data_IF_014969477599
#
_entry.id   IF_014969477599
#
_cell.length_a   1.000
_cell.length_b   1.000
_cell.length_c   1.000
_cell.angle_alpha   90.00
_cell.angle_beta   90.00
_cell.angle_gamma   90.00
#
_symmetry.space_group_name_H-M   'P 1'
#
loop_
_entity.id
_entity.type
_entity.pdbx_description
1 polymer ?
#
# COMPACT_ATOMS: atom_id res chain seq x y z
N UNK A 1 42.05 2.65 -44.65
CA UNK A 1 42.65 1.35 -44.10
C UNK A 1 41.28 0.50 -44.07
N UNK A 2 40.55 0.15 -44.59
CA UNK A 2 40.73 -1.17 -45.31
C UNK A 2 41.13 -2.04 -44.43
N UNK A 3 40.42 -3.82 -44.18
CA UNK A 3 39.61 -4.17 -44.86
C UNK A 3 38.85 -4.98 -44.37
N UNK A 4 37.70 -5.63 -44.99
CA UNK A 4 36.58 -6.77 -45.08
C UNK A 4 37.37 -7.80 -45.22
N UNK A 5 36.58 -8.87 -45.51
CA UNK A 5 36.32 -10.12 -46.02
C UNK A 5 36.36 -11.88 -45.32
N UNK A 6 35.27 -12.21 -45.17
CA UNK A 6 34.58 -13.31 -45.21
C UNK A 6 35.50 -14.70 -44.36
N UNK A 7 34.91 -15.60 -44.09
CA UNK A 7 35.43 -17.01 -43.41
C UNK A 7 34.23 -18.12 -42.63
N UNK A 8 33.97 -18.81 -43.44
CA UNK A 8 32.85 -19.90 -43.54
C UNK A 8 33.67 -20.71 -42.69
N UNK A 9 32.98 -21.50 -41.97
CA UNK A 9 33.33 -23.03 -41.43
C UNK A 9 32.64 -23.98 -40.44
N UNK A 10 32.04 -24.80 -40.93
CA UNK A 10 31.03 -25.64 -40.20
C UNK A 10 32.18 -26.95 -39.73
N UNK A 11 31.88 -27.79 -38.75
CA UNK A 11 32.66 -28.92 -38.42
C UNK A 11 31.48 -30.02 -36.94
N UNK A 12 30.71 -30.54 -37.55
CA UNK A 12 30.47 -31.94 -37.18
C UNK A 12 31.39 -32.88 -36.60
N UNK A 13 31.17 -33.61 -35.49
CA UNK A 13 31.49 -34.69 -34.78
C UNK A 13 30.85 -35.18 -33.88
N UNK A 14 30.73 -36.08 -33.41
CA UNK A 14 31.06 -37.85 -34.77
C UNK A 14 30.47 -38.91 -33.41
N UNK A 15 29.62 -39.66 -33.80
CA UNK A 15 29.08 -40.76 -33.01
C UNK A 15 30.26 -41.95 -32.94
N UNK A 16 30.67 -42.30 -31.57
CA UNK A 16 31.08 -44.07 -31.47
C UNK A 16 30.28 -44.34 -30.26
N UNK A 17 29.79 -45.69 -30.83
CA UNK A 17 29.09 -46.93 -29.91
C UNK A 17 30.43 -47.51 -29.40
N UNK A 18 30.20 -47.84 -28.14
CA UNK A 18 30.78 -49.02 -27.67
C UNK A 18 29.91 -50.05 -26.85
N UNK A 19 30.64 -51.45 -26.88
CA UNK A 19 29.70 -52.20 -26.50
C UNK A 19 29.26 -52.97 -24.64
N UNK A 20 28.57 -52.84 -24.11
CA UNK A 20 27.96 -53.97 -22.79
C UNK A 20 29.43 -55.17 -23.16
N UNK A 21 29.79 -55.33 -21.66
CA UNK A 21 29.35 -56.58 -21.14
C UNK A 21 28.94 -56.99 -20.27
N UNK A 22 27.91 -58.18 -19.84
CA UNK A 22 27.08 -58.37 -19.00
C UNK A 22 28.31 -58.61 -17.39
N UNK A 23 28.06 -58.83 -16.46
CA UNK A 23 28.48 -59.12 -15.60
C UNK A 23 27.49 -58.77 -14.06
N UNK A 24 27.06 -60.02 -13.64
CA UNK A 24 26.82 -60.30 -12.23
C UNK A 24 26.11 -59.17 -11.16
N UNK A 25 24.81 -59.19 -10.91
CA UNK A 25 23.61 -58.69 -10.00
C UNK A 25 24.44 -59.67 -8.76
N UNK A 26 25.31 -59.14 -7.53
CA UNK A 26 24.98 -59.62 -6.06
C UNK A 26 23.99 -58.46 -5.50
N UNK A 27 23.15 -58.45 -4.80
CA UNK A 27 22.53 -58.35 -4.12
C UNK A 27 22.96 -58.51 -2.83
N UNK A 28 23.65 -57.28 -2.22
CA UNK A 28 23.36 -56.99 -0.60
C UNK A 28 22.36 -56.58 0.04
N UNK A 29 21.73 -56.96 1.29
CA UNK A 29 20.88 -56.61 1.85
C UNK A 29 21.09 -55.57 2.55
N UNK A 30 20.67 -54.57 2.73
CA UNK A 30 20.67 -53.20 3.09
C UNK A 30 19.68 -53.42 4.15
N UNK A 31 20.10 -53.48 5.49
CA UNK A 31 18.96 -53.19 6.42
C UNK A 31 17.74 -52.02 6.58
N UNK A 32 16.79 -51.96 5.90
CA UNK A 32 15.54 -50.98 5.96
C UNK A 32 15.85 -50.24 7.39
N UNK A 33 16.46 -49.22 7.69
CA UNK A 33 16.08 -48.72 9.21
C UNK A 33 14.89 -48.24 9.03
N UNK A 34 13.51 -48.06 9.19
CA UNK A 34 12.62 -47.18 9.15
C UNK A 34 12.44 -46.15 10.42
N UNK A 35 13.36 -45.32 9.98
CA UNK A 35 13.04 -43.92 10.31
C UNK A 35 11.50 -43.90 10.35
N UNK A 36 10.69 -43.69 11.62
CA UNK A 36 9.61 -43.63 11.75
C UNK A 36 9.59 -41.99 12.71
N UNK A 37 9.54 -41.19 11.73
CA UNK A 37 9.35 -39.73 11.90
C UNK A 37 7.95 -39.60 12.24
N UNK A 38 7.68 -39.90 14.15
CA UNK A 38 6.41 -39.38 14.60
C UNK A 38 6.11 -37.84 14.13
N UNK A 39 5.23 -37.55 13.27
CA UNK A 39 5.02 -36.09 12.71
C UNK A 39 4.23 -35.76 13.87
N UNK A 40 4.26 -35.65 15.07
CA UNK A 40 3.13 -34.93 15.75
C UNK A 40 2.60 -33.64 15.23
N UNK A 41 1.19 -34.00 15.18
CA UNK A 41 0.21 -32.66 14.40
C UNK A 41 0.90 -31.94 15.07
N UNK A 42 1.17 -30.73 14.70
CA UNK A 42 1.52 -29.17 15.57
C UNK A 42 -0.15 -28.65 15.53
N UNK A 43 -0.68 -28.79 16.57
CA UNK A 43 -1.81 -28.39 17.21
C UNK A 43 -2.09 -26.90 17.14
N UNK A 44 -2.66 -25.80 16.97
CA UNK A 44 -2.45 -24.50 17.15
C UNK A 44 -2.62 -24.33 18.78
N UNK A 45 -1.79 -23.45 19.56
CA UNK A 45 -2.02 -23.13 20.55
C UNK A 45 -2.73 -21.75 20.52
N UNK A 46 -4.09 -21.83 21.44
CA UNK A 46 -4.80 -20.39 21.70
C UNK A 46 -4.45 -20.21 23.05
N UNK A 47 -4.30 -19.09 23.50
CA UNK A 47 -4.64 -18.74 24.35
C UNK A 47 -5.55 -17.46 24.99
N UNK A 48 -6.59 -16.83 25.56
CA UNK A 48 -7.04 -15.76 25.77
C UNK A 48 -6.85 -14.74 26.52
N UNK A 49 -7.07 -13.79 26.18
CA UNK A 49 -6.64 -12.82 26.67
C UNK A 49 -7.46 -11.84 28.09
N UNK A 50 -6.71 -11.87 28.95
CA UNK A 50 -7.83 -11.24 30.22
C UNK A 50 -7.80 -9.81 29.96
N UNK A 51 -9.03 -9.56 30.43
CA UNK A 51 -9.46 -8.15 30.07
C UNK A 51 -9.00 -7.01 31.25
N UNK A 52 -7.84 -7.10 32.10
CA UNK A 52 -7.52 -6.58 32.93
C UNK A 52 -5.71 -6.63 32.08
N UNK A 53 -5.37 -6.52 31.73
CA UNK A 53 -3.59 -6.21 31.78
C UNK A 53 -3.36 -6.86 29.86
N UNK A 54 -3.76 -6.58 28.70
CA UNK A 54 -3.79 -6.46 27.34
C UNK A 54 -2.85 -6.99 27.19
N UNK A 55 -1.66 -5.41 27.34
CA UNK A 55 0.02 -5.15 27.52
C UNK A 55 0.88 -5.85 28.52
N UNK A 56 0.51 -6.32 29.22
CA UNK A 56 1.72 -7.22 30.02
C UNK A 56 0.84 -8.60 29.49
N UNK A 57 0.13 -9.03 28.91
CA UNK A 57 -0.28 -10.51 28.62
C UNK A 57 0.40 -10.93 27.21
N UNK A 58 0.49 -9.96 26.47
CA UNK A 58 1.38 -9.87 25.06
C UNK A 58 2.80 -10.05 25.44
N UNK A 59 3.19 -9.37 26.28
CA UNK A 59 4.88 -9.01 26.61
C UNK A 59 5.18 -10.45 27.00
N UNK A 60 4.36 -11.02 28.14
CA UNK A 60 4.41 -12.27 28.50
C UNK A 60 3.96 -13.48 27.59
N UNK A 61 3.52 -13.67 26.21
CA UNK A 61 2.99 -14.86 25.56
C UNK A 61 3.85 -15.51 25.26
N UNK A 62 3.34 -17.04 25.58
CA UNK A 62 4.42 -18.02 25.71
C UNK A 62 4.78 -18.36 23.80
N UNK A 63 5.69 -19.34 24.27
CA UNK A 63 6.10 -19.22 22.95
C UNK A 63 6.08 -20.26 21.96
N UNK A 64 4.88 -20.81 22.51
CA UNK A 64 4.05 -22.13 21.22
C UNK A 64 2.88 -21.28 20.90
N UNK A 65 2.51 -20.22 21.26
CA UNK A 65 0.97 -19.20 21.08
C UNK A 65 0.89 -19.09 19.74
N UNK A 66 -0.07 -20.19 18.86
CA UNK A 66 -0.25 -19.21 17.30
C UNK A 66 -1.41 -18.45 17.18
N UNK A 67 -2.48 -18.54 18.33
CA UNK A 67 -3.60 -18.16 18.23
C UNK A 67 -3.55 -17.04 19.79
N UNK A 68 -4.33 -15.86 19.66
CA UNK A 68 -4.10 -15.07 20.61
C UNK A 68 -5.68 -14.24 20.26
N UNK A 69 -6.84 -15.12 21.62
CA UNK A 69 -8.01 -14.61 21.10
C UNK A 69 -8.40 -13.97 22.54
N UNK A 70 -9.56 -12.76 21.80
CA UNK A 70 -10.48 -11.95 23.29
C UNK A 70 -11.51 -12.49 22.77
N UNK A 71 -12.13 -12.50 24.23
CA UNK A 71 -14.03 -12.51 24.59
C UNK A 71 -14.59 -11.54 24.10
N UNK A 72 -15.74 -12.32 22.90
CA UNK A 72 -16.33 -11.32 21.89
C UNK A 72 -17.07 -10.36 22.63
N UNK A 73 -17.51 -10.88 23.31
CA UNK A 73 -18.49 -9.45 24.42
C UNK A 73 -17.97 -8.29 25.23
N UNK A 74 -16.87 -8.81 25.59
CA UNK A 74 -15.69 -7.80 26.47
C UNK A 74 -15.30 -6.68 25.84
N UNK A 75 -15.07 -5.84 26.88
CA UNK A 75 -14.19 -4.49 26.67
C UNK A 75 -13.14 -5.06 27.26
N UNK A 76 -12.19 -4.49 26.78
CA UNK A 76 -10.80 -4.30 27.31
C UNK A 76 -10.47 -2.59 26.91
N UNK A 77 -9.26 -2.71 28.00
CA UNK A 77 -8.35 -1.47 28.61
C UNK A 77 -7.23 -1.80 28.04
N UNK A 78 -6.68 -1.31 27.38
CA UNK A 78 -4.98 -0.80 27.31
C UNK A 78 -4.24 0.32 27.66
N UNK A 79 -3.64 0.68 28.61
CA UNK A 79 -3.17 2.56 28.88
C UNK A 79 -1.74 2.74 27.67
N UNK A 80 -1.08 1.52 27.57
CA UNK A 80 0.11 1.74 26.80
C UNK A 80 0.19 0.78 25.24
N UNK A 81 1.10 0.79 24.61
CA UNK A 81 1.33 0.03 23.57
C UNK A 81 1.11 -1.72 23.85
N UNK A 82 0.42 -2.18 23.15
CA UNK A 82 0.39 -3.88 23.02
C UNK A 82 1.51 -4.50 22.02
N UNK A 83 2.96 -4.88 22.67
CA UNK A 83 3.89 -4.68 21.88
C UNK A 83 3.71 -6.51 21.31
N UNK A 84 3.93 -6.60 19.77
CA UNK A 84 3.76 -7.98 19.71
C UNK A 84 5.03 -8.07 19.21
N UNK A 85 4.98 -9.89 19.96
CA UNK A 85 6.29 -10.70 19.98
C UNK A 85 6.53 -11.30 18.32
N UNK A 86 7.57 -11.21 18.23
CA UNK A 86 8.77 -11.99 16.93
C UNK A 86 7.87 -13.31 16.39
N UNK A 87 7.20 -13.50 15.44
CA UNK A 87 6.63 -14.92 15.29
C UNK A 87 6.34 -15.13 13.84
N UNK A 88 6.76 -16.21 13.35
CA UNK A 88 6.21 -16.83 12.07
C UNK A 88 5.01 -16.42 11.49
N UNK A 89 4.00 -16.77 12.58
CA UNK A 89 2.57 -16.38 12.64
C UNK A 89 1.81 -16.78 13.91
N UNK A 90 1.45 -14.82 14.14
CA UNK A 90 0.31 -15.02 15.24
C UNK A 90 -1.02 -14.39 14.89
N UNK A 91 -1.79 -15.40 15.49
CA UNK A 91 -3.32 -14.67 14.87
C UNK A 91 -3.83 -13.91 16.57
N UNK A 92 -4.29 -13.08 15.98
CA UNK A 92 -4.94 -11.60 16.95
C UNK A 92 -6.32 -11.77 16.86
N UNK A 93 -7.13 -12.44 17.28
CA UNK A 93 -8.75 -12.78 17.32
C UNK A 93 -9.07 -11.98 18.28
N UNK A 94 -9.94 -10.93 17.52
CA UNK A 94 -10.86 -9.49 18.39
C UNK A 94 -12.21 -10.45 18.92
N UNK A 95 -12.71 -11.51 18.27
CA UNK A 95 -13.84 -12.29 18.72
C UNK A 95 -15.25 -11.22 18.87
N UNK A 96 -15.15 -10.10 18.41
CA UNK A 96 -15.89 -8.82 18.38
C UNK A 96 -15.76 -7.92 19.44
N UNK A 97 -14.65 -8.26 20.22
CA UNK A 97 -14.36 -7.28 21.12
C UNK A 97 -14.35 -5.63 21.14
N UNK A 98 -14.66 -5.35 22.14
CA UNK A 98 -13.89 -3.69 22.10
C UNK A 98 -13.08 -3.37 22.86
N UNK A 99 -11.84 -3.04 22.15
CA UNK A 99 -10.28 -2.59 22.71
C UNK A 99 -10.52 -1.02 22.88
N UNK A 100 -9.96 -0.13 23.94
CA UNK A 100 -10.17 0.88 24.28
C UNK A 100 -8.32 1.03 24.80
N UNK A 101 -7.61 1.81 23.85
CA UNK A 101 -6.58 2.95 24.08
C UNK A 101 -6.36 3.83 24.56
N UNK A 102 -4.85 3.48 25.42
CA UNK A 102 -4.80 4.85 26.39
C UNK A 102 -4.46 5.93 25.01
N UNK A 103 -4.56 7.41 25.63
CA UNK A 103 -4.04 8.50 24.78
C UNK A 103 -2.62 8.29 23.89
N UNK A 104 -1.97 8.16 24.34
CA UNK A 104 -0.17 7.81 23.99
C UNK A 104 -0.05 6.21 23.69
N UNK A 105 -0.72 5.51 23.53
CA UNK A 105 -0.56 4.52 22.89
C UNK A 105 -0.73 3.79 21.34
N UNK A 106 0.02 3.47 21.12
CA UNK A 106 0.07 2.74 19.37
C UNK A 106 -0.26 1.49 19.12
N UNK A 107 -1.34 0.97 19.81
CA UNK A 107 -1.86 -0.13 19.55
C UNK A 107 -1.42 -1.46 19.36
N UNK A 108 -1.72 -2.12 18.56
CA UNK A 108 -0.89 -3.40 18.36
C UNK A 108 0.60 -2.74 17.46
N UNK A 109 1.10 -3.28 18.35
CA UNK A 109 2.92 -2.13 17.82
C UNK A 109 3.83 -3.62 17.30
N UNK A 110 4.79 -3.04 16.49
CA UNK A 110 5.88 -3.58 16.24
C UNK A 110 7.25 -2.58 16.49
N UNK A 111 8.19 -2.74 17.13
CA UNK A 111 8.89 -1.68 17.49
C UNK A 111 10.16 -2.04 16.76
N UNK A 112 10.96 -1.03 16.17
CA UNK A 112 12.28 -1.81 15.38
C UNK A 112 13.38 -0.70 15.65
N UNK A 113 14.19 -1.12 15.96
CA UNK A 113 15.34 -0.37 16.82
C UNK A 113 16.30 0.34 15.40
N UNK A 114 16.65 -0.63 14.44
CA UNK A 114 17.13 -0.02 13.49
C UNK A 114 16.96 -1.34 12.34
N UNK A 115 17.66 -1.01 10.68
CA UNK A 115 17.74 -1.41 9.46
C UNK A 115 18.04 -2.79 9.96
N UNK A 116 18.48 -3.20 10.89
CA UNK A 116 19.51 -5.05 10.59
C UNK A 116 17.97 -5.18 11.62
N UNK A 117 17.72 -4.58 12.66
CA UNK A 117 16.63 -5.80 13.34
C UNK A 117 15.51 -5.62 13.00
N UNK A 118 15.00 -4.39 11.45
CA UNK A 118 14.16 -4.51 10.71
C UNK A 118 14.19 -6.32 9.85
N UNK A 119 15.10 -6.39 8.95
CA UNK A 119 15.60 -7.72 8.32
C UNK A 119 15.07 -8.88 8.62
N UNK A 120 15.62 -8.66 10.27
CA UNK A 120 15.69 -9.94 10.84
C UNK A 120 14.14 -10.35 10.94
N UNK A 121 13.55 -9.13 11.19
CA UNK A 121 11.86 -9.00 11.68
C UNK A 121 11.10 -9.69 10.25
N UNK A 122 11.43 -9.76 8.91
CA UNK A 122 10.84 -10.14 7.68
C UNK A 122 10.20 -11.04 7.75
N UNK A 123 10.76 -12.23 9.13
CA UNK A 123 10.10 -13.52 9.35
C UNK A 123 8.77 -13.68 10.13
N UNK A 124 8.24 -12.09 10.82
CA UNK A 124 7.07 -11.72 11.84
C UNK A 124 6.14 -11.61 10.78
N UNK A 125 4.98 -12.32 10.75
CA UNK A 125 3.80 -12.42 10.40
C UNK A 125 2.26 -12.35 11.51
N UNK A 126 1.76 -10.89 11.16
CA UNK A 126 0.43 -11.17 12.26
C UNK A 126 -0.58 -11.38 11.53
N UNK A 127 -1.98 -11.51 11.62
CA UNK A 127 -3.46 -11.56 11.30
C UNK A 127 -4.37 -11.20 12.62
N UNK A 128 -4.42 -9.74 12.36
CA UNK A 128 -5.51 -8.63 13.25
C UNK A 128 -6.76 -8.96 12.38
N UNK A 129 -7.58 -9.60 13.48
CA UNK A 129 -8.90 -9.61 12.47
C UNK A 129 -10.19 -9.33 13.69
N UNK A 130 -11.27 -9.02 13.38
CA UNK A 130 -12.49 -9.07 13.67
C UNK A 130 -12.18 -8.59 15.30
N UNK A 131 -12.47 -7.14 15.39
CA UNK A 131 -12.42 -6.07 16.32
C UNK A 131 -13.79 -5.15 15.92
N UNK A 132 -14.71 -5.31 16.78
CA UNK A 132 -16.10 -4.13 16.67
C UNK A 132 -15.92 -3.28 16.92
N UNK A 133 -14.56 -3.02 17.77
CA UNK A 133 -13.89 -1.70 17.90
C UNK A 133 -12.76 -1.38 18.57
N UNK A 134 -11.95 -0.77 17.99
CA UNK A 134 -10.41 -0.11 18.58
C UNK A 134 -10.75 1.23 18.52
N UNK A 135 -10.81 1.76 19.89
CA UNK A 135 -10.93 3.32 19.96
C UNK A 135 -9.81 4.08 20.91
N UNK A 136 -9.52 5.30 20.53
CA UNK A 136 -8.84 6.19 21.13
C UNK A 136 -7.00 5.64 20.67
N UNK A 137 -6.37 6.20 21.44
CA UNK A 137 -4.71 6.47 21.08
C UNK A 137 -4.41 7.10 19.59
N UNK A 138 -3.00 7.18 20.61
CA UNK A 138 -2.57 7.84 18.62
C UNK A 138 -2.75 6.75 17.70
N UNK A 139 -2.36 5.58 17.79
CA UNK A 139 -2.37 4.81 16.39
C UNK A 139 -3.36 3.70 16.97
N UNK A 140 -4.19 2.92 16.04
CA UNK A 140 -4.83 1.56 16.66
C UNK A 140 -3.93 -0.15 16.11
N UNK A 141 -3.33 0.39 14.60
CA UNK A 141 -2.18 -0.73 14.20
C UNK A 141 -1.24 0.51 14.15
N UNK A 142 0.13 -0.24 14.94
CA UNK A 142 1.00 0.11 14.17
C UNK A 142 2.35 -1.14 13.94
N UNK A 143 2.36 -1.38 12.59
CA UNK A 143 2.96 -2.72 12.06
C UNK A 143 4.19 -2.11 11.49
N UNK A 144 5.42 -2.54 12.03
CA UNK A 144 7.13 -2.31 11.43
C UNK A 144 7.64 -3.34 10.63
N UNK A 145 8.49 -3.41 9.69
CA UNK A 145 9.20 -4.04 9.29
C UNK A 145 8.50 -6.09 9.12
N UNK A 146 7.28 -6.70 8.53
CA UNK A 146 6.61 -8.05 8.46
C UNK A 146 6.63 -8.08 7.32
N UNK A 147 6.40 -9.47 6.81
CA UNK A 147 6.43 -9.60 5.79
C UNK A 147 5.06 -10.83 5.75
N UNK A 148 3.80 -10.33 4.79
CA UNK A 148 2.44 -10.99 4.62
C UNK A 148 1.15 -10.75 5.64
N UNK A 149 1.25 -9.98 6.25
CA UNK A 149 0.78 -9.64 7.41
C UNK A 149 -0.95 -9.15 7.20
N UNK A 150 -1.41 -9.52 7.76
CA UNK A 150 -2.95 -8.95 7.36
C UNK A 150 -3.79 -8.16 8.33
N UNK A 151 -4.57 -7.56 8.22
CA UNK A 151 -5.65 -7.01 9.28
C UNK A 151 -6.84 -6.73 8.42
N UNK A 152 -7.93 -7.81 9.12
CA UNK A 152 -9.29 -7.76 8.80
C UNK A 152 -10.55 -7.57 9.58
N UNK A 153 -12.14 -7.26 9.34
CA UNK A 153 -12.87 -7.03 10.07
C UNK A 153 -12.19 -5.97 10.89
N UNK A 154 -11.77 -4.84 10.66
CA UNK A 154 -11.54 -4.09 12.03
C UNK A 154 -12.09 -2.76 11.73
N UNK A 155 -12.63 -2.43 13.12
CA UNK A 155 -13.31 -0.53 13.16
C UNK A 155 -12.13 -0.04 14.03
N UNK A 156 -11.41 1.37 13.44
CA UNK A 156 -10.60 1.75 14.21
C UNK A 156 -11.62 3.91 14.31
N UNK A 157 -11.49 3.71 16.06
CA UNK A 157 -12.32 5.09 15.72
C UNK A 157 -11.45 5.79 16.41
N UNK A 158 -11.21 7.46 16.45
CA UNK A 158 -10.72 8.45 16.97
C UNK A 158 -9.46 8.12 17.26
N UNK A 159 -8.25 7.63 16.15
CA UNK A 159 -6.70 7.72 16.89
C UNK A 159 -6.73 9.30 16.30
N UNK A 160 -5.30 9.58 17.05
CA UNK A 160 -5.02 11.12 16.68
C UNK A 160 -3.92 11.49 15.90
N UNK A 161 -3.28 10.09 15.86
CA UNK A 161 -1.66 10.77 14.79
C UNK A 161 -2.15 9.84 13.20
N UNK A 162 -2.37 8.42 13.59
CA UNK A 162 -2.62 7.57 12.38
C UNK A 162 -3.15 6.54 12.49
N UNK A 163 -4.14 6.22 12.50
CA UNK A 163 -5.40 4.90 12.45
C UNK A 163 -4.35 3.53 12.31
N UNK A 164 -4.43 3.00 10.71
CA UNK A 164 -3.27 2.20 10.70
C UNK A 164 -1.97 2.48 9.95
N UNK A 165 -0.78 2.56 10.56
CA UNK A 165 0.43 2.75 9.64
C UNK A 165 0.74 1.32 9.82
N UNK A 166 1.88 1.23 8.36
CA UNK A 166 2.22 0.15 7.86
C UNK A 166 3.65 0.86 7.46
N UNK A 167 4.67 0.35 8.14
CA UNK A 167 5.76 0.34 7.86
C UNK A 167 6.97 -1.01 7.28
N UNK A 168 7.40 -0.73 6.16
CA UNK A 168 8.23 -1.19 5.09
C UNK A 168 7.54 -2.86 5.71
N UNK A 169 6.18 -3.09 5.59
CA UNK A 169 5.18 -4.58 5.75
C UNK A 169 5.05 -5.06 3.78
N UNK A 170 5.95 -5.56 4.03
CA UNK A 170 5.98 -6.63 2.56
C UNK A 170 4.52 -7.39 2.55
N UNK A 171 3.94 -7.35 0.91
CA UNK A 171 3.01 -8.17 0.66
C UNK A 171 1.49 -7.73 2.09
N UNK A 172 1.75 -7.10 2.72
CA UNK A 172 0.37 -6.64 3.85
C UNK A 172 -1.18 -6.55 3.26
N UNK A 173 -1.86 -7.27 3.54
CA UNK A 173 -3.29 -6.94 3.35
C UNK A 173 -4.12 -6.53 4.38
N UNK A 174 -4.87 -5.49 3.61
CA UNK A 174 -6.00 -4.54 4.71
C UNK A 174 -7.60 -4.99 3.77
N UNK A 175 -8.46 -5.64 4.94
CA UNK A 175 -9.84 -6.18 4.20
C UNK A 175 -11.06 -5.87 5.22
N UNK A 176 -12.07 -5.35 4.82
CA UNK A 176 -12.78 -4.89 5.47
C UNK A 176 -12.68 -3.90 6.63
N UNK A 177 -11.39 -2.78 6.60
CA UNK A 177 -10.89 -1.89 7.80
C UNK A 177 -11.33 -0.73 7.56
N UNK A 178 -12.13 -0.47 8.65
CA UNK A 178 -13.01 0.84 8.63
C UNK A 178 -12.47 1.79 9.65
N UNK A 179 -12.02 3.00 8.83
CA UNK A 179 -11.22 3.92 10.07
C UNK A 179 -12.84 5.13 10.58
N UNK A 180 -12.69 5.29 11.59
CA UNK A 180 -13.96 6.37 11.45
C UNK A 180 -13.15 7.79 12.84
N UNK A 181 -13.22 8.83 12.04
CA UNK A 181 -13.23 10.27 12.93
C UNK A 181 -11.41 10.02 13.08
N UNK A 182 -10.71 10.06 12.19
CA UNK A 182 -8.71 9.56 12.68
C UNK A 182 -8.44 11.49 12.67
N UNK A 183 -8.14 11.90 13.67
CA UNK A 183 -7.47 13.42 14.12
C UNK A 183 -6.74 13.84 13.01
N UNK A 184 -6.03 12.83 12.41
CA UNK A 184 -4.61 13.08 11.85
C UNK A 184 -4.75 12.33 10.30
N UNK A 185 -4.14 11.02 10.15
CA UNK A 185 -3.86 10.34 9.14
C UNK A 185 -5.17 9.14 9.03
N UNK A 186 -5.85 8.37 8.24
CA UNK A 186 -6.82 7.58 8.00
C UNK A 186 -5.42 6.23 8.04
N UNK A 187 -5.51 5.45 7.00
CA UNK A 187 -4.80 4.19 6.15
C UNK A 187 -3.15 4.54 5.54
N UNK A 188 -2.42 4.74 6.06
CA UNK A 188 -1.13 5.03 5.61
C UNK A 188 -0.04 3.41 5.55
N UNK A 189 0.68 3.48 4.20
CA UNK A 189 1.41 2.54 3.83
C UNK A 189 2.67 3.09 3.08
N UNK A 190 3.47 3.31 4.36
CA UNK A 190 4.93 3.96 4.15
C UNK A 190 6.52 2.53 4.37
N UNK A 191 7.31 3.46 3.66
CA UNK A 191 8.84 3.12 3.84
C UNK A 191 8.90 3.30 5.34
N UNK A 192 9.94 2.26 5.90
CA UNK A 192 10.81 2.56 7.35
C UNK A 192 10.73 3.81 7.56
N UNK A 193 10.79 4.56 8.83
CA UNK A 193 11.51 5.78 9.54
C UNK A 193 12.40 5.31 10.73
N UNK A 194 13.10 3.98 11.09
CA UNK A 194 13.81 4.10 11.98
C UNK A 194 15.58 4.32 11.48
N UNK A 195 16.65 4.27 11.91
CA UNK A 195 17.73 4.57 11.56
C UNK A 195 18.55 3.76 10.74
N UNK A 196 18.76 3.69 9.36
CA UNK A 196 19.59 3.09 8.33
C UNK A 196 18.04 3.08 7.52
N UNK A 197 16.90 3.10 7.51
CA UNK A 197 15.88 3.14 6.29
C UNK A 197 15.79 4.30 5.74
N UNK A 198 15.58 3.68 4.54
CA UNK A 198 15.50 4.76 3.23
C UNK A 198 14.05 3.97 2.14
N UNK A 199 13.99 5.55 1.41
CA UNK A 199 13.27 4.73 0.46
C UNK A 199 13.09 4.23 -0.44
N UNK A 200 14.72 3.38 -0.45
CA UNK A 200 15.35 2.57 -1.39
C UNK A 200 15.19 1.34 -0.86
N UNK A 201 14.95 0.94 0.52
CA UNK A 201 15.55 -0.31 1.03
C UNK A 201 14.29 -0.84 2.28
N UNK A 202 13.41 -0.15 2.06
CA UNK A 202 12.44 -0.55 3.57
C UNK A 202 11.12 0.06 2.82
N UNK A 203 10.54 -0.09 1.45
CA UNK A 203 9.23 -0.18 1.40
C UNK A 203 8.12 -1.32 1.60
N UNK A 204 6.82 -0.65 1.95
CA UNK A 204 5.58 -2.07 1.74
C UNK A 204 5.24 -1.89 0.54
N UNK A 205 6.09 -2.91 -0.30
CA UNK A 205 6.10 -3.16 -1.32
C UNK A 205 4.99 -4.24 -1.55
N UNK A 206 3.85 -4.36 -2.54
CA UNK A 206 2.58 -4.88 -2.79
C UNK A 206 2.09 -5.36 -1.82
N UNK A 207 1.56 -4.14 -0.94
CA UNK A 207 0.49 -3.75 -0.06
C UNK A 207 -0.60 -3.89 -0.81
N UNK A 208 -1.89 -5.12 -0.18
CA UNK A 208 -3.33 -4.53 -0.74
C UNK A 208 -4.41 -3.78 0.34
N UNK A 209 -5.26 -3.09 -0.66
CA UNK A 209 -6.41 -2.64 0.56
C UNK A 209 -7.46 -3.19 -0.27
N UNK A 210 -8.05 -3.87 0.68
CA UNK A 210 -9.60 -4.29 -0.32
C UNK A 210 -11.02 -4.04 0.19
N UNK A 211 -11.66 -3.17 0.01
CA UNK A 211 -13.18 -2.70 0.87
C UNK A 211 -12.87 -2.18 2.20
N UNK A 212 -12.03 -1.08 1.96
CA UNK A 212 -11.67 0.15 3.24
C UNK A 212 -12.35 1.15 3.09
N UNK A 213 -12.65 1.83 4.48
CA UNK A 213 -13.47 2.84 4.50
C UNK A 213 -12.23 3.51 5.42
N UNK A 214 -12.41 5.21 5.31
CA UNK A 214 -12.17 6.40 5.91
C UNK A 214 -13.44 7.43 5.79
N UNK A 215 -14.05 7.41 6.98
CA UNK A 215 -14.86 8.47 7.40
C UNK A 215 -14.12 9.42 8.14
N UNK A 216 -13.57 10.77 7.18
CA UNK A 216 -12.44 12.09 8.04
C UNK A 216 -13.04 12.66 9.12
N UNK A 217 -12.65 12.92 10.01
CA UNK A 217 -12.58 14.08 10.89
C UNK A 217 -12.63 15.87 10.54
N UNK A 218 -12.76 16.57 10.67
CA UNK A 218 -11.89 18.20 10.02
C UNK A 218 -11.24 18.28 10.10
N UNK A 219 -10.25 17.47 11.20
CA UNK A 219 -8.87 17.76 11.09
C UNK A 219 -8.11 16.93 10.02
N UNK A 220 -8.87 15.56 9.44
CA UNK A 220 -8.16 14.44 8.73
C UNK A 220 -7.21 15.16 7.54
N UNK A 221 -5.73 15.28 7.29
CA UNK A 221 -5.08 15.38 6.71
C UNK A 221 -5.24 14.42 5.25
N UNK A 222 -4.66 13.16 5.40
CA UNK A 222 -4.74 12.08 4.42
C UNK A 222 -5.58 10.93 4.81
N UNK A 223 -7.33 10.73 4.40
CA UNK A 223 -7.43 9.48 4.40
C UNK A 223 -6.66 8.40 4.00
N UNK A 224 -6.33 8.23 3.04
CA UNK A 224 -5.16 7.29 2.51
C UNK A 224 -4.06 7.92 1.86
N UNK A 225 -2.52 7.19 2.46
CA UNK A 225 -1.95 7.46 2.14
C UNK A 225 -0.63 6.42 1.36
N UNK A 226 -0.21 6.82 0.79
CA UNK A 226 1.11 5.63 0.34
C UNK A 226 2.16 6.57 -0.18
N UNK A 227 3.26 6.11 0.55
CA UNK A 227 4.85 6.73 0.24
C UNK A 227 5.41 5.71 0.53
N UNK A 228 6.57 6.17 -0.71
CA UNK A 228 7.73 5.36 -1.08
C UNK A 228 7.45 3.95 -1.17
N UNK A 229 6.54 3.38 -1.66
CA UNK A 229 5.69 1.86 -1.59
C UNK A 229 5.41 1.94 -3.22
N UNK A 230 6.07 0.71 -3.36
CA UNK A 230 5.80 0.23 -5.21
C UNK A 230 4.84 -0.97 -5.69
N UNK A 231 4.11 -0.66 -6.47
CA UNK A 231 3.21 -2.64 -6.80
C UNK A 231 2.09 -2.20 -5.36
N UNK A 232 1.74 -1.35 -4.77
CA UNK A 232 0.42 -1.21 -4.12
C UNK A 232 -0.86 -0.87 -4.60
N UNK A 233 -1.95 -2.05 -4.27
CA UNK A 233 -3.27 -2.21 -5.07
C UNK A 233 -4.48 -1.45 -3.73
N UNK A 234 -5.27 -1.28 -5.05
CA UNK A 234 -6.55 0.16 -3.90
C UNK A 234 -7.95 -1.03 -4.57
N UNK A 235 -8.56 -1.41 -4.10
CA UNK A 235 -10.05 -1.83 -4.69
C UNK A 235 -11.14 -1.61 -3.78
N UNK A 236 -12.14 -1.43 -4.50
CA UNK A 236 -13.63 -0.87 -3.65
C UNK A 236 -13.61 0.15 -2.33
N UNK A 237 -12.70 0.78 -2.29
CA UNK A 237 -12.76 1.56 -1.05
C UNK A 237 -13.34 2.79 -1.19
N UNK A 238 -13.43 3.63 0.11
CA UNK A 238 -14.20 4.75 0.31
C UNK A 238 -13.37 6.00 1.23
N UNK A 239 -13.70 6.97 0.56
CA UNK A 239 -13.29 8.28 1.53
C UNK A 239 -14.63 9.18 1.80
N UNK A 240 -15.05 9.35 2.83
CA UNK A 240 -15.96 10.36 2.94
C UNK A 240 -15.96 10.95 4.26
N UNK A 241 -17.30 11.54 4.94
CA UNK A 241 -17.15 12.56 6.22
C UNK A 241 -16.76 13.91 6.29
N UNK A 242 -15.98 14.24 6.86
CA UNK A 242 -15.70 15.74 6.71
C UNK A 242 -14.75 15.62 5.87
N UNK A 243 -14.35 17.41 5.19
CA UNK A 243 -13.38 17.37 4.19
C UNK A 243 -12.23 17.40 4.50
N UNK A 244 -11.51 16.45 4.31
CA UNK A 244 -9.50 15.81 4.29
C UNK A 244 -9.02 17.15 3.59
N UNK A 245 -7.62 16.78 3.45
CA UNK A 245 -6.54 17.54 2.49
C UNK A 245 -6.44 16.59 1.14
N UNK A 246 -6.45 15.58 1.18
CA UNK A 246 -6.46 14.10 0.61
C UNK A 246 -6.94 13.30 0.86
N UNK A 247 -8.44 12.47 -0.11
CA UNK A 247 -8.43 11.11 -0.46
C UNK A 247 -7.78 10.32 -0.32
N UNK A 248 -6.36 10.69 -1.50
CA UNK A 248 -5.80 9.92 -1.55
C UNK A 248 -3.99 10.75 -1.81
N UNK A 249 -3.16 10.46 -1.14
CA UNK A 249 -1.97 11.23 -0.90
C UNK A 249 -1.14 10.01 -1.81
N UNK A 250 -0.55 9.70 -2.75
CA UNK A 250 0.41 9.12 -3.41
C UNK A 250 1.56 10.18 -3.82
N UNK A 251 2.98 9.41 -3.22
CA UNK A 251 4.55 10.23 -3.22
C UNK A 251 5.53 9.95 -2.88
N UNK A 252 6.45 9.78 -3.69
CA UNK A 252 7.40 9.09 -3.55
C UNK A 252 9.17 10.02 -3.51
N UNK A 253 8.95 11.03 -2.88
CA UNK A 253 9.84 12.48 -2.29
C UNK A 253 10.44 11.34 -1.02
N UNK A 254 12.21 11.92 -1.28
CA UNK A 254 12.83 11.15 -0.27
C UNK A 254 13.59 11.53 0.41
N UNK A 255 13.08 13.21 0.29
CA UNK A 255 13.94 14.15 1.50
C UNK A 255 12.37 14.65 2.28
N UNK A 256 11.59 14.40 1.71
CA UNK A 256 10.31 15.30 2.75
C UNK A 256 9.36 16.53 1.88
N UNK A 257 10.46 16.54 1.22
CA UNK A 257 9.67 18.52 0.05
C UNK A 257 8.99 17.73 -0.87
N UNK A 258 7.55 17.93 -0.54
CA UNK A 258 6.25 17.37 -1.64
C UNK A 258 6.11 18.60 -2.34
N UNK A 259 7.31 19.62 -2.51
CA UNK A 259 6.99 20.72 -3.57
C UNK A 259 7.69 20.12 -4.60
N UNK A 260 8.54 19.18 -4.20
CA UNK A 260 9.74 18.72 -5.52
C UNK A 260 9.20 17.82 -6.01
N UNK A 261 9.96 17.33 -7.21
CA UNK A 261 9.18 15.98 -7.88
C UNK A 261 10.07 14.42 -7.91
N UNK A 262 9.01 13.92 -7.43
CA UNK A 262 10.05 12.40 -6.67
C UNK A 262 10.83 11.75 -7.71
N UNK A 263 11.79 11.55 -7.11
CA UNK A 263 13.63 10.92 -7.16
C UNK A 263 13.79 9.29 -7.03
N UNK A 264 12.42 9.12 -6.45
CA UNK A 264 12.54 7.42 -6.12
C UNK A 264 12.78 6.21 -7.01
N UNK A 265 13.83 5.90 -7.40
CA UNK A 265 14.21 5.42 -8.65
C UNK A 265 13.34 3.72 -8.72
N UNK A 266 13.34 2.77 -7.22
CA UNK A 266 12.49 1.62 -7.28
C UNK A 266 11.42 1.81 -7.37
N UNK A 267 10.14 3.01 -6.70
CA UNK A 267 8.98 2.77 -6.76
C UNK A 267 8.41 2.50 -8.48
N UNK A 268 7.78 1.81 -8.48
CA UNK A 268 7.45 0.95 -10.07
C UNK A 268 6.11 1.74 -10.59
N UNK A 269 5.16 1.50 -9.45
CA UNK A 269 3.97 1.72 -9.74
C UNK A 269 2.84 1.64 -8.78
N UNK A 270 1.64 2.04 -8.50
CA UNK A 270 0.62 1.59 -7.73
C UNK A 270 -0.79 1.78 -8.80
N UNK A 271 -2.09 1.01 -8.31
CA UNK A 271 -3.70 0.51 -9.19
C UNK A 271 -4.45 0.53 -7.86
N UNK A 272 -5.17 1.77 -8.44
CA UNK A 272 -6.82 2.19 -7.52
C UNK A 272 -7.97 1.53 -8.74
N UNK A 273 -8.98 1.00 -8.10
CA UNK A 273 -10.10 0.66 -8.90
C UNK A 273 -11.04 0.89 -7.73
N UNK A 274 -12.22 1.02 -8.53
CA UNK A 274 -14.08 1.49 -7.92
C UNK A 274 -13.48 2.40 -6.44
N UNK A 275 -12.95 3.26 -6.62
CA UNK A 275 -12.87 4.62 -5.50
C UNK A 275 -13.80 5.68 -5.37
N UNK A 276 -15.05 5.27 -4.28
CA UNK A 276 -15.78 6.12 -3.68
C UNK A 276 -15.27 7.02 -3.19
N UNK A 277 -15.49 8.52 -3.47
CA UNK A 277 -14.91 10.16 -2.51
C UNK A 277 -16.46 10.84 -2.90
N UNK A 278 -16.96 10.99 -0.78
CA UNK A 278 -18.48 11.43 -0.61
C UNK A 278 -18.12 12.84 -0.78
N UNK A 279 -17.79 13.42 -0.63
CA UNK A 279 -16.74 14.93 0.03
C UNK A 279 -15.82 15.63 -0.77
N UNK A 280 -15.73 16.88 -0.61
CA UNK A 280 -14.62 17.94 -1.16
C UNK A 280 -13.75 17.59 -0.17
N UNK A 281 -12.54 17.53 -1.14
CA UNK A 281 -11.00 17.78 -0.40
C UNK A 281 -10.88 19.29 -0.50
N UNK A 282 -9.90 19.54 0.68
CA UNK A 282 -9.27 21.19 0.85
C UNK A 282 -8.21 21.18 -0.23
N UNK A 283 -7.61 20.32 -0.70
CA UNK A 283 -6.46 20.91 -1.30
C UNK A 283 -6.69 20.04 -2.25
N UNK A 284 -6.65 18.47 -2.45
CA UNK A 284 -6.67 17.70 -3.51
C UNK A 284 -7.78 16.50 -3.17
N UNK A 285 -8.69 15.91 -4.55
CA UNK A 285 -8.67 14.83 -4.01
C UNK A 285 -7.48 13.26 -3.71
N UNK A 286 -7.55 13.64 -5.37
CA UNK A 286 -6.06 13.12 -5.49
C UNK A 286 -4.38 13.41 -5.57
N UNK A 287 -3.76 13.18 -4.98
CA UNK A 287 -2.23 13.61 -5.32
C UNK A 287 -1.31 12.36 -5.93
N UNK A 288 -0.94 12.86 -7.00
CA UNK A 288 -0.13 11.85 -7.43
C UNK A 288 1.08 12.54 -7.96
N UNK A 289 2.48 12.91 -7.30
CA UNK A 289 4.16 12.49 -7.05
C UNK A 289 4.99 11.31 -7.45
N UNK A 290 4.72 10.55 -8.55
CA UNK A 290 5.06 9.37 -8.52
C UNK A 290 6.95 9.79 -9.54
N UNK A 291 7.76 8.84 -9.32
CA UNK A 291 9.06 8.40 -10.08
C UNK A 291 8.39 8.76 -11.86
N UNK A 292 9.60 9.23 -12.26
CA UNK A 292 8.93 9.90 -13.97
C UNK A 292 9.08 8.60 -14.64
N UNK A 293 9.65 7.23 -14.01
CA UNK A 293 9.43 5.75 -15.34
C UNK A 293 7.90 5.28 -13.93
N UNK A 294 7.40 5.46 -12.79
CA UNK A 294 6.56 4.77 -12.23
C UNK A 294 4.87 5.12 -13.33
N UNK A 295 4.25 3.96 -13.13
CA UNK A 295 3.02 3.93 -13.50
C UNK A 295 2.04 4.48 -12.62
N UNK A 296 1.03 5.20 -12.84
CA UNK A 296 -0.02 4.97 -11.74
C UNK A 296 -1.66 4.89 -12.65
N UNK A 297 -2.23 3.90 -12.62
CA UNK A 297 -3.45 3.66 -12.83
C UNK A 297 -4.67 3.82 -12.02
N UNK A 298 -5.61 4.84 -12.07
CA UNK A 298 -6.84 4.71 -11.19
C UNK A 298 -8.09 4.29 -12.54
N UNK A 299 -9.05 3.95 -12.18
CA UNK A 299 -9.82 3.15 -12.51
C UNK A 299 -11.33 3.43 -12.05
N UNK A 300 -12.17 3.41 -12.65
CA UNK A 300 -13.75 3.72 -11.86
C UNK A 300 -13.71 4.47 -10.44
N UNK A 301 -13.16 5.76 -10.81
CA UNK A 301 -13.24 6.50 -9.84
C UNK A 301 -14.55 7.42 -9.63
N UNK A 302 -15.31 7.31 -8.54
CA UNK A 302 -16.49 8.12 -8.71
C UNK A 302 -16.13 9.05 -7.02
N UNK A 303 -16.58 10.70 -7.77
CA UNK A 303 -16.27 12.04 -6.76
C UNK A 303 -17.60 12.39 -6.64
N UNK A 304 -18.46 12.27 -5.58
CA UNK A 304 -19.47 12.74 -5.51
C UNK A 304 -19.52 14.56 -5.50
N UNK A 305 -21.20 14.67 -6.49
CA UNK A 305 -20.90 16.40 -6.32
C UNK A 305 -19.86 17.46 -6.73
N UNK A 306 -20.27 18.40 -6.82
CA UNK A 306 -19.02 19.56 -7.30
C UNK A 306 -17.64 19.63 -6.61
N UNK A 307 -16.67 19.97 -6.93
CA UNK A 307 -15.37 19.58 -6.29
C UNK A 307 -14.98 21.38 -6.45
N UNK A 308 -14.90 21.59 -5.29
CA UNK A 308 -13.89 23.02 -5.24
C UNK A 308 -12.32 23.06 -5.27
N UNK A 309 -12.10 22.07 -4.88
CA UNK A 309 -10.42 21.80 -4.88
C UNK A 309 -10.71 21.18 -6.35
N UNK A 310 -9.07 20.46 -6.65
CA UNK A 310 -8.78 19.49 -7.70
C UNK A 310 -8.70 18.19 -7.69
N UNK A 311 -9.95 17.50 -8.53
CA UNK A 311 -9.87 16.35 -8.08
C UNK A 311 -8.55 15.35 -8.12
N UNK A 312 -7.29 15.82 -8.90
CA UNK A 312 -6.23 15.26 -9.36
C UNK A 312 -5.26 16.34 -9.39
N UNK A 313 -4.58 16.75 -8.30
CA UNK A 313 -2.87 16.98 -7.91
C UNK A 313 -2.13 16.26 -8.65
N UNK A 314 -1.42 16.36 -9.84
CA UNK A 314 -0.47 15.54 -10.80
C UNK A 314 0.63 16.05 -10.92
N UNK A 315 1.85 15.77 -10.20
CA UNK A 315 3.33 16.55 -10.15
C UNK A 315 4.22 15.64 -11.02
N UNK A 316 4.26 14.44 -10.94
CA UNK A 316 5.50 13.48 -11.89
C UNK A 316 4.09 12.17 -12.07
N UNK A 317 5.59 11.45 -13.05
CA UNK A 317 5.25 9.30 -13.28
C UNK A 317 3.81 9.60 -14.45
N UNK A 318 3.67 8.41 -15.10
CA UNK A 318 2.72 8.14 -15.79
C UNK A 318 1.25 8.16 -15.34
N UNK A 319 0.43 8.94 -15.70
CA UNK A 319 -0.77 8.74 -15.11
C UNK A 319 -2.11 8.05 -16.27
N UNK A 320 -2.63 7.05 -15.56
CA UNK A 320 -3.63 6.17 -16.49
C UNK A 320 -4.95 6.64 -15.88
N UNK A 321 -5.83 7.09 -16.42
CA UNK A 321 -7.10 6.90 -16.12
C UNK A 321 -8.18 6.25 -16.98
N UNK A 322 -9.04 5.34 -16.61
CA UNK A 322 -9.56 4.35 -17.03
C UNK A 322 -10.91 4.41 -16.54
N UNK A 323 -12.03 4.05 -17.33
CA UNK A 323 -13.65 3.61 -17.10
C UNK A 323 -13.79 4.84 -16.10
N UNK A 324 -13.74 6.20 -16.01
CA UNK A 324 -14.29 6.67 -15.55
C UNK A 324 -15.56 7.26 -16.28
N UNK A 325 -16.81 6.60 -15.44
CA UNK A 325 -18.07 6.82 -16.30
C UNK A 325 -18.55 8.42 -15.55
N UNK A 326 -18.17 8.81 -15.21
CA UNK A 326 -19.12 10.22 -14.76
C UNK A 326 -18.11 11.84 -14.64
N UNK A 327 -18.27 12.65 -14.88
CA UNK A 327 -17.40 13.71 -14.72
C UNK A 327 -18.13 15.23 -14.35
N UNK A 328 -18.22 16.00 -13.21
CA UNK A 328 -18.84 17.08 -13.21
C UNK A 328 -17.94 18.33 -13.59
N UNK A 329 -18.42 19.05 -14.16
CA UNK A 329 -17.68 20.34 -14.95
C UNK A 329 -16.93 21.23 -14.39
N UNK A 330 -17.18 21.05 -12.76
CA UNK A 330 -16.01 21.72 -11.75
C UNK A 330 -14.88 21.23 -11.50
N UNK A 331 -14.58 19.75 -12.34
CA UNK A 331 -13.65 18.91 -12.12
C UNK A 331 -12.27 19.42 -12.95
N UNK A 332 -11.42 19.31 -12.29
CA UNK A 332 -9.91 19.87 -13.13
C UNK A 332 -9.09 19.07 -12.40
N UNK A 333 -8.04 18.53 -13.41
CA UNK A 333 -6.74 17.88 -13.20
C UNK A 333 -5.65 19.49 -12.90
N UNK A 334 -4.87 19.71 -12.23
CA UNK A 334 -3.82 20.74 -11.89
C UNK A 334 -2.57 20.11 -11.90
N UNK A 335 -1.12 20.44 -12.40
CA UNK A 335 -0.10 20.52 -12.69
C UNK A 335 0.78 21.27 -12.62
N UNK A 336 1.82 21.37 -12.15
CA UNK A 336 3.11 22.41 -11.79
C UNK A 336 4.11 21.92 -13.43
N UNK A 337 3.88 21.05 -13.92
CA UNK A 337 4.31 20.57 -15.56
C UNK A 337 4.02 21.09 -16.32
N UNK A 338 5.19 21.49 -17.34
CA UNK A 338 4.49 22.06 -18.42
C UNK A 338 4.33 20.55 -19.41
N UNK A 339 4.87 19.66 -19.34
CA UNK A 339 4.35 18.48 -20.26
C UNK A 339 3.95 17.27 -19.32
N UNK A 340 2.93 17.31 -19.21
CA UNK A 340 1.66 16.24 -18.33
C UNK A 340 1.89 14.88 -18.73
N UNK A 341 1.88 13.26 -18.40
CA UNK A 341 1.83 12.05 -19.04
C UNK A 341 0.96 11.79 -18.58
N UNK A 342 0.12 12.00 -19.08
CA UNK A 342 -1.67 11.20 -18.80
C UNK A 342 -1.91 10.35 -19.87
N UNK A 343 -3.03 9.65 -19.44
CA UNK A 343 -3.65 8.73 -21.03
C UNK A 343 -5.40 8.34 -20.04
N UNK A 344 -5.88 8.75 -20.75
CA UNK A 344 -7.26 8.96 -20.01
C UNK A 344 -8.09 7.97 -21.50
N UNK A 345 -8.80 6.83 -21.15
CA UNK A 345 -9.23 5.80 -22.14
C UNK A 345 -10.88 5.54 -21.49
N UNK A 346 -11.95 4.93 -22.38
CA UNK A 346 -12.97 5.27 -21.75
C UNK A 346 -13.73 5.80 -20.83
N UNK A 347 -12.89 6.95 -20.91
CA UNK A 347 -13.80 7.88 -19.50
C UNK A 347 -14.82 8.66 -20.31
N UNK A 348 -15.67 9.19 -19.41
CA UNK A 348 -16.92 10.43 -19.41
C UNK A 348 -16.16 11.29 -20.50
N UNK A 349 -17.33 12.09 -21.69
CA UNK A 349 -16.72 13.01 -22.38
C UNK A 349 -15.93 14.49 -21.98
N UNK A 350 -17.06 14.78 -20.76
CA UNK A 350 -16.27 15.92 -19.71
C UNK A 350 -14.68 16.01 -19.79
N UNK A 351 -14.07 14.51 -19.54
CA UNK A 351 -12.91 14.51 -19.29
C UNK A 351 -12.01 14.83 -20.78
N UNK A 352 -12.35 15.95 -21.36
CA UNK A 352 -12.00 16.14 -22.29
C UNK A 352 -10.07 17.50 -22.48
N UNK A 353 -9.26 17.70 -23.31
CA UNK A 353 -8.33 18.88 -22.91
C UNK A 353 -8.91 19.92 -24.48
N UNK A 354 -9.91 20.30 -24.57
CA UNK A 354 -10.70 21.03 -25.62
C UNK A 354 -10.24 21.33 -26.67
N UNK A 355 -10.83 21.85 -27.73
CA UNK A 355 -10.29 21.90 -29.00
C UNK A 355 -9.33 22.97 -29.31
N UNK A 356 -8.50 23.55 -30.53
CA UNK A 356 -6.58 23.47 -29.96
C UNK A 356 -6.95 25.36 -30.05
N UNK A 357 -8.56 25.82 -30.13
CA UNK A 357 -8.69 27.56 -30.32
C UNK A 357 -9.48 27.67 -29.06
N UNK A 358 -9.65 26.98 -28.36
CA UNK A 358 -10.00 26.88 -26.84
C UNK A 358 -8.91 27.11 -25.73
N UNK A 359 -7.48 26.33 -25.95
CA UNK A 359 -6.59 26.47 -24.88
C UNK A 359 -6.02 27.84 -25.24
N UNK A 360 -5.38 27.80 -23.82
CA UNK A 360 -4.33 28.91 -23.27
C UNK A 360 -3.15 28.18 -22.89
N UNK A 361 -2.31 29.32 -22.88
CA UNK A 361 -0.80 29.08 -22.19
C UNK A 361 -0.88 27.85 -20.85
N UNK A 362 -2.06 28.53 -19.97
CA UNK A 362 -2.06 27.65 -19.09
C UNK A 362 -3.47 26.85 -18.29
N UNK A 363 -4.35 26.40 -19.99
CA UNK A 363 -5.32 25.69 -20.06
C UNK A 363 -5.52 24.81 -21.48
N UNK A 364 -6.10 23.76 -21.03
CA UNK A 364 -6.98 22.74 -21.72
C UNK A 364 -8.03 21.84 -21.64
N UNK A 365 -8.95 22.70 -21.93
CA UNK A 365 -10.13 21.84 -21.31
C UNK A 365 -10.47 21.76 -19.38
N UNK A 366 -10.19 20.50 -18.98
CA UNK A 366 -9.66 20.18 -17.71
C UNK A 366 -8.56 20.11 -17.05
N UNK A 367 -8.06 20.51 -18.15
CA UNK A 367 -5.97 20.02 -17.59
C UNK A 367 -5.64 21.66 -17.23
N UNK A 368 -4.95 21.92 -16.14
CA UNK A 368 -5.06 23.11 -15.86
C UNK A 368 -2.69 23.66 -15.59
N UNK A 369 -2.14 24.27 -15.72
CA UNK A 369 -1.00 24.49 -14.74
C UNK A 369 -1.36 25.79 -13.88
N UNK A 370 -1.29 25.47 -12.75
CA UNK A 370 -1.27 25.80 -11.10
C UNK A 370 0.12 25.48 -10.78
N UNK A 371 0.48 26.79 -9.82
CA UNK A 371 1.81 27.04 -9.18
C UNK A 371 2.80 25.80 -9.99
N UNK A 372 3.04 26.66 -11.19
CA UNK A 372 4.27 25.66 -11.78
C UNK A 372 5.94 25.95 -11.77
N UNK A 373 5.91 24.77 -11.91
CA UNK A 373 7.56 24.52 -11.00
C UNK A 373 8.26 25.91 -12.38
N UNK A 374 9.90 25.83 -11.63
CA UNK A 374 10.55 26.80 -12.12
C UNK A 374 11.27 26.24 -13.53
N UNK A 375 10.89 27.61 -14.02
CA UNK A 375 11.27 27.18 -15.72
C UNK A 375 9.77 27.05 -16.46
N UNK A 376 8.78 26.81 -15.83
CA UNK A 376 7.55 26.60 -16.58
C UNK A 376 6.74 27.29 -16.71
N UNK A 377 6.48 27.60 -18.38
CA UNK A 377 5.67 28.80 -18.39
C UNK A 377 3.92 28.65 -19.01
N UNK A 378 4.04 27.33 -19.95
CA UNK A 378 3.18 27.12 -20.85
C UNK A 378 2.96 25.70 -20.50
N UNK A 379 1.90 25.04 -20.69
CA UNK A 379 0.85 23.76 -20.39
C UNK A 379 0.86 22.85 -22.29
N UNK A 380 1.95 22.09 -22.32
CA UNK A 380 2.07 21.24 -23.81
C UNK A 380 1.39 19.42 -22.94
N UNK A 381 0.47 19.36 -24.51
CA UNK A 381 -0.26 18.63 -24.43
C UNK A 381 0.65 16.61 -25.38
N UNK A 382 2.04 17.40 -25.30
CA UNK A 382 2.85 16.23 -26.41
C UNK A 382 2.74 14.84 -25.63
N UNK A 383 2.35 14.61 -24.44
CA UNK A 383 2.42 13.35 -23.65
C UNK A 383 0.71 12.83 -23.29
N UNK A 384 0.05 13.84 -23.26
CA UNK A 384 -1.54 13.75 -23.20
C UNK A 384 -2.28 13.09 -24.10
N UNK A 385 -3.20 11.94 -23.98
CA UNK A 385 -4.02 10.90 -25.01
C UNK A 385 -4.91 10.53 -24.39
N UNK A 386 -5.82 11.16 -25.56
CA UNK A 386 -7.33 11.32 -24.55
C UNK A 386 -7.88 9.88 -25.81
N UNK A 387 -8.56 8.62 -25.56
CA UNK A 387 -8.95 7.30 -26.19
C UNK A 387 -10.34 6.96 -25.91
N UNK A 388 -11.58 6.52 -27.01
CA UNK A 388 -12.54 6.01 -26.38
C UNK A 388 -13.36 6.94 -25.17
N UNK A 389 -13.66 7.74 -26.30
CA UNK A 389 -14.30 8.69 -25.23
C UNK A 389 -15.73 8.03 -24.75
N UNK A 390 -16.24 7.83 -23.88
CA UNK A 390 -17.58 7.32 -23.22
C UNK A 390 -18.51 8.39 -23.10
N UNK A 391 -19.72 7.99 -24.04
CA UNK A 391 -20.79 9.48 -24.51
C UNK A 391 -21.39 9.52 -23.50
#
# INVERSE_FOLDING_TARGET
MGWSVDGTGFATGGHAAVRHPHLCSMRLPIPALLFVTATVPATATTYTVPPKDVAGFFANLPEDATVVRFDGAAEYRCGSDILLPVRPLLIIDGAGATLQLGPDSRGFTCAVADQKEAVARLTARYIIRDFALIEGGRKAIDLQATLGSELRNLKCVRQTVTAVDLRFCLMARLEHVFVTNPTGRGIVVRQGDWPGATGFNSQSNSTVLEQCRVYCAATTTEAFAVLNSGGVRMTDCVSEGAPCDHDLFLSAVTDGDETSIAGNTVVKSFTLANFHVEHAARIASIHVNMPSKASVTLSNVYWNGPQKAPVIRYMMGQLNLLDIGWWHESFRIVTGLSAPRLVAQRCHSGLNVGEKDERTDRQAGVLQLDAPLVGTTQLKLNYVVVRDKAM
#
